data_IF_914746698013
#
_entry.id   IF_914746698013
#
_cell.length_a   1.000
_cell.length_b   1.000
_cell.length_c   1.000
_cell.angle_alpha   90.00
_cell.angle_beta   90.00
_cell.angle_gamma   90.00
#
_symmetry.space_group_name_H-M   'P 1'
#
loop_
_entity.id
_entity.type
_entity.pdbx_description
1 polymer ?
#
# COMPACT_ATOMS: atom_id res chain seq x y z
N UNK A 1 -13.54 14.67 -28.44
CA UNK A 1 -14.18 14.59 -27.31
C UNK A 1 -13.51 13.60 -26.30
N UNK A 2 -13.67 14.61 -24.86
CA UNK A 2 -13.12 14.19 -23.82
C UNK A 2 -13.31 12.80 -23.24
N UNK A 3 -12.30 12.27 -22.23
CA UNK A 3 -12.85 11.05 -21.38
C UNK A 3 -13.76 11.66 -20.17
N UNK A 4 -14.06 12.47 -19.79
CA UNK A 4 -15.05 12.99 -19.12
C UNK A 4 -16.40 12.94 -19.77
N UNK A 5 -16.52 13.58 -21.01
CA UNK A 5 -17.97 13.55 -21.99
C UNK A 5 -17.80 12.38 -22.68
N UNK A 6 -17.55 11.28 -23.22
CA UNK A 6 -17.70 10.08 -22.85
C UNK A 6 -18.06 9.69 -22.13
N UNK A 7 -17.53 9.13 -20.66
CA UNK A 7 -18.37 8.51 -19.75
C UNK A 7 -19.79 9.20 -19.14
N UNK A 8 -19.60 10.35 -19.57
CA UNK A 8 -21.07 10.89 -19.34
C UNK A 8 -22.16 11.05 -19.79
N UNK A 9 -21.86 10.58 -21.27
CA UNK A 9 -22.89 9.59 -21.91
C UNK A 9 -22.88 8.43 -21.64
N UNK A 10 -22.60 7.82 -20.83
CA UNK A 10 -23.10 6.10 -20.33
C UNK A 10 -23.40 6.20 -18.61
N UNK A 11 -22.49 7.27 -17.84
CA UNK A 11 -23.05 7.04 -16.33
C UNK A 11 -23.36 8.57 -15.77
N UNK A 12 -24.73 8.63 -15.19
CA UNK A 12 -24.54 9.77 -14.27
C UNK A 12 -24.07 10.26 -13.11
N UNK A 13 -23.69 11.37 -12.56
CA UNK A 13 -22.93 11.87 -11.61
C UNK A 13 -23.65 10.77 -10.33
N UNK A 14 -24.88 10.56 -10.31
CA UNK A 14 -25.51 9.49 -8.89
C UNK A 14 -25.54 8.55 -9.20
N UNK A 15 -24.84 7.97 -9.94
CA UNK A 15 -24.61 6.59 -10.61
C UNK A 15 -23.19 6.21 -9.95
N UNK A 16 -22.42 7.39 -10.72
CA UNK A 16 -21.45 7.51 -10.54
C UNK A 16 -20.63 7.69 -9.00
N UNK A 17 -21.10 8.08 -8.36
CA UNK A 17 -21.42 8.48 -6.77
C UNK A 17 -21.43 7.09 -6.08
N UNK A 18 -22.46 6.41 -6.55
CA UNK A 18 -22.81 4.95 -6.36
C UNK A 18 -21.84 4.42 -5.98
N UNK A 19 -21.34 4.33 -7.42
CA UNK A 19 -20.36 2.89 -7.55
C UNK A 19 -19.38 3.62 -7.09
N UNK A 20 -18.83 4.62 -6.59
CA UNK A 20 -17.44 5.43 -6.06
C UNK A 20 -18.16 4.92 -4.55
N UNK A 21 -19.06 5.30 -3.55
CA UNK A 21 -19.57 5.04 -2.53
C UNK A 21 -19.17 3.40 -2.16
N UNK A 22 -19.77 2.57 -2.83
CA UNK A 22 -19.88 0.80 -2.77
C UNK A 22 -18.63 0.69 -3.09
N UNK A 23 -17.45 0.76 -3.86
CA UNK A 23 -16.03 0.54 -4.01
C UNK A 23 -15.50 0.84 -2.85
N UNK A 24 -15.90 2.13 -2.53
CA UNK A 24 -14.60 2.68 -1.36
C UNK A 24 -15.25 1.60 -0.12
N UNK A 25 -16.60 1.16 0.28
CA UNK A 25 -16.57 0.17 1.58
C UNK A 25 -16.24 -1.45 1.20
N UNK A 26 -16.78 -1.81 0.36
CA UNK A 26 -16.50 -3.38 -0.30
C UNK A 26 -14.65 -3.35 -0.05
N UNK A 27 -14.04 -2.08 -0.51
CA UNK A 27 -12.23 -2.58 -0.31
C UNK A 27 -11.53 -2.48 1.22
N UNK A 28 -12.68 -1.48 2.01
CA UNK A 28 -12.52 -2.21 3.29
C UNK A 28 -12.25 -3.12 3.57
N UNK A 29 -13.54 -3.74 3.42
CA UNK A 29 -13.80 -5.23 3.86
C UNK A 29 -13.34 -5.99 3.00
N UNK A 30 -13.13 -6.24 1.99
CA UNK A 30 -11.92 -7.11 0.94
C UNK A 30 -10.40 -6.99 1.98
N UNK A 31 -10.16 -6.04 2.45
CA UNK A 31 -8.78 -5.70 3.36
C UNK A 31 -9.08 -6.28 4.36
N UNK A 32 -10.05 -6.56 5.10
CA UNK A 32 -10.47 -6.89 6.49
C UNK A 32 -9.86 -8.51 6.34
N UNK A 33 -11.18 -9.09 5.43
CA UNK A 33 -10.67 -10.61 4.91
C UNK A 33 -9.54 -10.48 4.69
N UNK A 34 -8.85 -9.82 3.86
CA UNK A 34 -7.31 -10.53 3.62
C UNK A 34 -6.56 -10.16 4.65
N UNK A 35 -6.50 -9.39 5.68
CA UNK A 35 -6.09 -9.21 7.11
C UNK A 35 -6.03 -10.55 7.42
N UNK A 36 -7.28 -11.40 8.50
CA UNK A 36 -7.46 -12.23 8.71
C UNK A 36 -6.80 -13.83 7.72
N UNK A 37 -6.68 -13.86 6.26
CA UNK A 37 -6.44 -14.76 5.66
C UNK A 37 -5.08 -14.93 5.51
N UNK A 38 -4.10 -13.84 5.59
CA UNK A 38 -2.42 -13.59 5.45
C UNK A 38 -1.91 -14.14 6.43
N UNK A 39 -2.57 -14.19 7.75
CA UNK A 39 -2.21 -14.82 8.93
C UNK A 39 -2.18 -16.37 8.60
N UNK A 40 -2.53 -16.97 7.85
CA UNK A 40 -2.87 -18.56 8.10
C UNK A 40 -1.96 -18.42 6.49
N UNK A 41 -2.39 -17.79 5.43
CA UNK A 41 -1.62 -17.89 3.96
C UNK A 41 -0.80 -17.15 3.65
N UNK A 42 0.15 -17.95 3.25
CA UNK A 42 1.51 -16.33 2.64
C UNK A 42 1.12 -16.30 1.09
N UNK A 43 1.55 -15.55 0.88
CA UNK A 43 1.07 -14.93 -0.99
C UNK A 43 2.78 -16.07 -1.24
N UNK A 44 2.01 -16.59 -2.27
CA UNK A 44 3.32 -17.58 -2.94
C UNK A 44 4.22 -16.96 -3.95
N UNK A 45 4.89 -15.92 -3.06
CA UNK A 45 6.30 -15.47 -4.40
C UNK A 45 7.56 -14.93 -3.10
N UNK A 46 8.61 -14.81 -3.87
CA UNK A 46 9.84 -14.86 -2.69
C UNK A 46 10.19 -15.85 -2.12
N UNK A 47 10.62 -15.33 -0.71
CA UNK A 47 10.87 -16.42 0.90
C UNK A 47 9.63 -17.51 0.73
N UNK A 48 8.21 -17.31 0.22
CA UNK A 48 7.13 -17.78 0.47
C UNK A 48 6.81 -18.64 -0.96
N UNK A 49 7.62 -18.69 -2.16
CA UNK A 49 7.65 -19.37 -3.36
C UNK A 49 7.85 -20.85 -3.30
N UNK A 50 6.80 -21.76 -3.88
CA UNK A 50 6.68 -23.15 -3.76
C UNK A 50 7.48 -23.78 -4.56
N UNK A 51 8.34 -23.24 -6.25
CA UNK A 51 9.04 -23.56 -7.04
C UNK A 51 8.79 -23.18 -8.35
N UNK A 52 8.91 -24.56 -9.57
CA UNK A 52 8.59 -23.99 -10.86
C UNK A 52 7.38 -25.11 -11.06
N UNK A 53 6.51 -24.31 -12.08
CA UNK A 53 5.21 -24.93 -12.88
C UNK A 53 4.89 -24.11 -13.35
N UNK A 54 3.79 -24.13 -14.14
CA UNK A 54 3.28 -23.58 -15.32
C UNK A 54 2.11 -22.29 -14.80
N UNK A 55 2.15 -22.41 -13.81
CA UNK A 55 1.44 -21.62 -13.25
C UNK A 55 2.54 -20.45 -12.40
N UNK A 56 3.68 -20.17 -12.10
CA UNK A 56 4.55 -19.33 -11.62
C UNK A 56 5.52 -18.46 -13.18
N UNK A 57 5.58 -17.59 -13.10
CA UNK A 57 5.91 -16.79 -13.86
C UNK A 57 7.39 -15.91 -13.11
N UNK A 58 7.85 -15.14 -14.20
CA UNK A 58 8.69 -14.38 -13.78
C UNK A 58 8.44 -13.38 -12.85
N UNK A 59 9.12 -13.26 -11.98
CA UNK A 59 8.21 -12.46 -10.82
C UNK A 59 8.86 -10.52 -11.08
N UNK A 60 9.86 -10.46 -11.79
CA UNK A 60 10.31 -8.81 -12.18
C UNK A 60 9.03 -8.59 -12.86
N UNK A 61 8.67 -9.32 -14.18
CA UNK A 61 8.15 -8.67 -14.95
C UNK A 61 6.47 -9.03 -13.88
N UNK A 62 5.82 -9.75 -13.44
CA UNK A 62 4.68 -10.00 -12.74
C UNK A 62 4.64 -8.67 -11.85
N UNK A 63 5.75 -8.38 -11.32
CA UNK A 63 5.55 -6.99 -10.66
C UNK A 63 5.35 -5.56 -11.01
N UNK A 64 6.22 -5.36 -12.08
CA UNK A 64 6.09 -4.32 -13.14
C UNK A 64 4.77 -4.21 -13.38
N UNK A 65 3.86 -5.23 -14.13
CA UNK A 65 2.95 -5.61 -14.93
C UNK A 65 1.78 -5.06 -13.35
N UNK A 66 2.10 -6.03 -12.39
CA UNK A 66 0.50 -5.31 -11.38
C UNK A 66 0.92 -4.44 -10.82
N UNK A 67 1.81 -3.51 -10.70
CA UNK A 67 2.18 -2.47 -10.17
C UNK A 67 1.65 -1.02 -11.19
N UNK A 68 1.78 -1.54 -12.11
CA UNK A 68 1.60 -0.27 -13.37
C UNK A 68 0.58 0.05 -13.28
N UNK A 69 -0.89 -0.57 -13.40
CA UNK A 69 -2.44 -0.36 -13.40
C UNK A 69 -2.78 0.48 -12.53
N UNK A 70 -2.28 0.74 -11.39
CA UNK A 70 -2.28 1.57 -10.18
C UNK A 70 -2.30 3.36 -10.95
N UNK A 71 -1.22 3.91 -11.21
CA UNK A 71 -0.83 4.73 -11.66
C UNK A 71 -1.98 4.88 -12.90
N UNK A 72 -1.92 3.95 -13.91
CA UNK A 72 -2.74 4.72 -14.90
C UNK A 72 -4.23 5.04 -14.43
N UNK A 73 -5.10 3.56 -14.15
CA UNK A 73 -5.91 3.80 -13.42
C UNK A 73 -6.51 5.18 -12.72
N UNK A 74 -5.09 5.41 -11.88
CA UNK A 74 -5.63 6.90 -10.96
C UNK A 74 -5.64 8.01 -12.17
N UNK A 75 -4.55 7.80 -13.03
CA UNK A 75 -4.43 9.06 -13.87
C UNK A 75 -5.92 8.81 -15.17
N UNK A 76 -6.72 7.86 -15.47
CA UNK A 76 -7.66 8.18 -15.54
C UNK A 76 -8.99 8.33 -15.54
N UNK A 77 -9.10 7.90 -14.09
CA UNK A 77 -10.11 8.27 -13.23
C UNK A 77 -10.06 9.60 -12.70
N UNK A 78 -9.06 10.18 -12.84
CA UNK A 78 -8.33 11.48 -12.43
C UNK A 78 -9.01 12.64 -13.38
N UNK A 79 -8.52 12.23 -14.37
CA UNK A 79 -9.21 12.80 -16.18
C UNK A 79 -10.66 12.74 -16.39
N UNK A 80 -11.10 11.66 -16.04
CA UNK A 80 -12.51 11.64 -16.17
C UNK A 80 -13.41 12.09 -15.37
N UNK A 81 -12.96 12.49 -14.14
CA UNK A 81 -13.50 13.15 -12.92
C UNK A 81 -15.27 13.07 -12.73
N UNK A 82 -15.23 11.90 -12.47
CA UNK A 82 -16.81 11.26 -12.66
C UNK A 82 -17.95 11.99 -11.52
N UNK A 83 -17.18 12.36 -10.18
CA UNK A 83 -17.80 12.96 -9.63
C UNK A 83 -17.81 14.61 -9.58
N UNK A 84 -17.81 15.05 -10.53
CA UNK A 84 -17.30 16.50 -11.12
C UNK A 84 -19.04 17.22 -11.43
N UNK A 85 -19.40 17.81 -11.02
CA UNK A 85 -20.89 18.57 -11.63
C UNK A 85 -20.77 18.88 -12.46
N UNK A 86 -21.70 19.41 -14.09
CA UNK A 86 -21.15 19.91 -15.07
C UNK A 86 -21.21 21.36 -15.09
N UNK A 87 -20.17 22.60 -15.30
CA UNK A 87 -20.56 23.94 -14.53
C UNK A 87 -20.87 24.35 -15.47
N UNK A 88 -22.25 24.81 -15.98
CA UNK A 88 -23.29 25.83 -16.56
C UNK A 88 -22.65 25.87 -18.32
N UNK A 89 -21.81 24.97 -18.73
CA UNK A 89 -21.53 24.69 -20.40
C UNK A 89 -20.80 23.31 -20.45
N UNK A 90 -20.93 22.61 -20.89
CA UNK A 90 -20.24 20.81 -21.27
C UNK A 90 -18.68 21.39 -21.55
N UNK A 91 -18.24 22.67 -21.45
CA UNK A 91 -16.46 22.48 -22.14
C UNK A 91 -15.81 23.17 -20.56
N UNK A 92 -16.04 23.92 -19.96
CA UNK A 92 -15.51 24.37 -18.41
C UNK A 92 -15.11 23.66 -17.46
N UNK A 93 -14.31 23.29 -17.57
CA UNK A 93 -13.27 22.60 -16.62
C UNK A 93 -12.52 23.15 -15.60
N UNK A 94 -12.95 23.06 -14.47
CA UNK A 94 -12.87 24.31 -13.42
C UNK A 94 -10.87 23.91 -13.31
N UNK A 95 -10.48 24.95 -13.21
CA UNK A 95 -8.77 24.85 -13.16
C UNK A 95 -8.64 24.21 -11.59
N UNK A 96 -7.40 23.18 -11.89
CA UNK A 96 -6.70 22.08 -10.45
C UNK A 96 -6.26 23.43 -9.52
N UNK A 97 -6.37 22.98 -8.26
CA UNK A 97 -5.76 24.03 -7.29
C UNK A 97 -4.76 23.10 -7.36
N UNK A 98 -3.47 23.91 -6.94
CA UNK A 98 -1.91 23.43 -6.58
C UNK A 98 -1.56 22.05 -5.73
N UNK A 99 -2.60 22.16 -5.13
CA UNK A 99 -2.60 21.04 -4.05
C UNK A 99 -2.84 19.83 -4.87
N UNK A 100 -3.80 19.70 -5.48
CA UNK A 100 -4.10 18.34 -6.73
C UNK A 100 -3.32 17.91 -7.63
N UNK A 101 -2.47 18.76 -8.22
CA UNK A 101 -1.53 18.58 -8.82
C UNK A 101 -0.21 17.74 -8.12
N UNK A 102 0.11 18.56 -6.67
CA UNK A 102 1.21 18.13 -6.52
C UNK A 102 1.22 16.99 -5.84
N UNK A 103 -0.18 16.45 -4.99
CA UNK A 103 -0.76 14.96 -4.74
C UNK A 103 -0.40 14.26 -5.84
N UNK A 104 -1.30 14.48 -6.70
CA UNK A 104 -1.20 13.59 -8.11
C UNK A 104 0.46 13.27 -8.84
N UNK A 105 1.02 14.30 -8.51
CA UNK A 105 2.81 14.35 -9.03
C UNK A 105 3.29 13.24 -8.25
N UNK A 106 2.79 13.36 -6.74
CA UNK A 106 3.74 12.51 -5.74
C UNK A 106 2.72 10.98 -5.62
N UNK A 107 1.98 10.57 -5.67
CA UNK A 107 1.40 9.39 -6.52
C UNK A 107 1.96 8.82 -7.82
N UNK A 108 2.44 9.50 -8.70
CA UNK A 108 2.83 9.17 -9.99
C UNK A 108 4.60 9.30 -9.57
N UNK A 109 4.85 9.83 -8.60
CA UNK A 109 6.29 9.52 -8.40
C UNK A 109 6.69 7.98 -7.43
N UNK A 110 5.19 7.35 -6.58
CA UNK A 110 5.60 6.87 -5.70
C UNK A 110 5.48 5.48 -6.68
N UNK A 111 4.39 5.78 -7.65
CA UNK A 111 4.33 4.13 -8.25
C UNK A 111 5.27 4.41 -9.54
N UNK A 112 5.60 5.47 -10.40
CA UNK A 112 7.48 5.67 -11.22
C UNK A 112 7.96 4.67 -10.34
N UNK A 113 8.30 4.93 -9.10
CA UNK A 113 9.47 4.21 -8.77
C UNK A 113 9.29 2.80 -8.84
N UNK A 114 7.82 2.49 -7.97
CA UNK A 114 7.14 1.29 -7.69
C UNK A 114 7.62 0.14 -9.02
N UNK A 115 6.59 0.44 -9.55
CA UNK A 115 6.27 -0.06 -10.96
C UNK A 115 7.13 -0.04 -11.74
N UNK A 116 8.55 0.58 -11.99
CA UNK A 116 9.62 0.72 -13.04
C UNK A 116 10.71 0.43 -12.80
N UNK A 117 10.97 1.84 -11.51
CA UNK A 117 12.31 1.79 -11.44
C UNK A 117 13.09 0.28 -10.60
N UNK A 118 12.22 0.28 -9.76
CA UNK A 118 13.01 -0.32 -8.24
C UNK A 118 12.60 -2.08 -8.97
N UNK A 119 11.76 -2.54 -9.61
CA UNK A 119 11.97 -3.75 -10.20
C UNK A 119 13.19 -4.16 -11.66
N UNK A 120 13.31 -2.87 -11.78
CA UNK A 120 14.55 -2.82 -13.38
C UNK A 120 16.06 -2.69 -12.20
N UNK A 121 16.03 -2.56 -10.87
CA UNK A 121 16.68 -2.45 -9.41
C UNK A 121 17.37 -3.70 -8.80
N UNK A 122 16.10 -4.44 -8.78
CA UNK A 122 16.07 -5.70 -8.11
C UNK A 122 16.96 -6.69 -8.38
N UNK A 123 18.05 -7.30 -8.04
CA UNK A 123 18.10 -8.55 -8.42
C UNK A 123 17.24 -9.55 -9.05
N UNK A 124 17.78 -10.77 -9.46
CA UNK A 124 16.71 -12.17 -9.67
C UNK A 124 16.28 -12.21 -8.47
N UNK A 125 14.88 -12.84 -8.39
CA UNK A 125 13.85 -13.11 -7.41
C UNK A 125 13.24 -14.66 -8.22
N UNK A 126 12.94 -15.19 -7.11
CA UNK A 126 12.23 -16.44 -6.75
C UNK A 126 11.00 -16.47 -7.66
N UNK A 127 10.55 -17.27 -8.77
CA UNK A 127 9.42 -16.92 -9.53
C UNK A 127 8.00 -16.91 -8.30
N UNK A 128 7.06 -16.07 -8.94
CA UNK A 128 5.62 -15.33 -8.55
C UNK A 128 5.12 -16.47 -8.93
N UNK A 129 4.09 -17.08 -7.92
CA UNK A 129 2.49 -17.82 -8.29
C UNK A 129 1.63 -16.79 -9.41
N UNK A 130 0.65 -16.98 -10.33
CA UNK A 130 0.23 -16.27 -11.00
C UNK A 130 -0.95 -15.22 -10.29
N UNK A 131 -1.44 -16.02 -9.17
CA UNK A 131 -2.62 -15.71 -8.33
C UNK A 131 -2.03 -14.40 -7.77
N UNK A 132 -0.56 -13.76 -7.34
CA UNK A 132 -0.03 -13.05 -7.04
C UNK A 132 -0.28 -11.48 -7.58
N UNK A 133 0.60 -11.91 -9.14
CA UNK A 133 0.41 -10.46 -9.60
C UNK A 133 -1.64 -10.12 -10.31
N UNK A 134 -2.19 -10.93 -10.22
CA UNK A 134 -3.82 -11.12 -10.52
C UNK A 134 -4.58 -10.38 -9.32
N UNK A 135 -4.29 -10.58 -7.78
CA UNK A 135 -4.71 -10.27 -6.92
C UNK A 135 -4.67 -8.97 -6.64
N UNK A 136 -2.70 -8.81 -7.03
CA UNK A 136 -2.38 -7.48 -7.10
C UNK A 136 -3.00 -6.40 -8.04
N UNK A 137 -2.50 -6.89 -9.15
CA UNK A 137 -3.96 -5.98 -10.58
C UNK A 137 -5.14 -5.45 -9.43
N UNK A 138 -5.92 -6.82 -8.92
CA UNK A 138 -7.36 -5.79 -9.05
C UNK A 138 -7.21 -5.12 -7.61
N UNK A 139 -6.43 -5.28 -6.81
CA UNK A 139 -6.17 -4.53 -6.03
C UNK A 139 -5.61 -2.92 -5.79
N UNK A 140 -4.61 -2.74 -7.43
CA UNK A 140 -4.19 -1.63 -7.44
C UNK A 140 -5.28 -0.88 -8.53
N UNK A 141 -6.32 -1.39 -9.59
CA UNK A 141 -7.02 -1.35 -9.98
C UNK A 141 -8.07 -0.28 -9.54
N UNK A 142 -8.14 -1.19 -8.09
CA UNK A 142 -9.56 -0.23 -7.31
C UNK A 142 -8.82 1.07 -6.66
N UNK A 143 -7.60 0.85 -6.14
CA UNK A 143 -6.92 1.63 -5.40
C UNK A 143 -6.75 2.93 -6.18
N UNK A 144 -6.21 2.67 -7.34
CA UNK A 144 -5.68 3.64 -8.53
C UNK A 144 -7.22 4.69 -8.53
N UNK A 145 -8.32 3.61 -9.12
CA UNK A 145 -9.42 4.20 -9.60
C UNK A 145 -9.91 5.37 -8.20
N UNK A 146 -9.87 4.81 -7.33
CA UNK A 146 -10.56 5.39 -6.33
C UNK A 146 -10.16 6.66 -5.75
N UNK A 147 -8.81 6.69 -5.63
CA UNK A 147 -7.75 8.00 -5.68
C UNK A 147 -7.72 8.65 -7.05
N UNK A 148 -7.33 8.36 -8.23
CA UNK A 148 -8.18 9.70 -9.37
C UNK A 148 -8.99 9.76 -8.54
N UNK A 149 -10.16 9.32 -8.76
CA UNK A 149 -12.06 9.54 -8.47
C UNK A 149 -11.74 10.70 -7.53
N UNK A 150 -11.19 10.48 -6.31
CA UNK A 150 -10.67 11.45 -5.04
C UNK A 150 -10.59 12.87 -5.24
N UNK A 151 -9.03 12.71 -5.74
CA UNK A 151 -8.51 13.70 -5.74
C UNK A 151 -8.91 15.02 -6.69
N UNK A 152 -9.39 14.65 -7.82
CA UNK A 152 -10.70 15.34 -8.76
C UNK A 152 -11.85 15.51 -8.19
N UNK A 153 -12.30 15.36 -7.18
CA UNK A 153 -14.07 15.32 -7.03
C UNK A 153 -14.14 16.07 -5.82
N UNK A 154 -15.06 17.39 -5.80
CA UNK A 154 -15.30 18.43 -5.03
C UNK A 154 -15.41 18.20 -3.46
N UNK A 155 -15.41 16.83 -3.17
CA UNK A 155 -14.71 17.04 -1.68
C UNK A 155 -13.30 17.26 -1.43
N UNK A 156 -11.97 16.58 -2.36
CA UNK A 156 -10.97 16.75 -2.23
C UNK A 156 -10.32 18.50 -2.67
N UNK A 157 -11.40 19.03 -3.25
CA UNK A 157 -11.23 20.44 -4.16
C UNK A 157 -11.32 21.04 -2.69
N UNK A 158 -12.90 21.29 -2.19
CA UNK A 158 -12.68 21.97 -1.01
C UNK A 158 -12.01 21.19 0.31
N UNK A 159 -11.32 20.55 0.17
CA UNK A 159 -10.62 20.81 1.26
C UNK A 159 -8.99 21.09 0.92
N UNK A 160 -8.56 21.17 -0.41
CA UNK A 160 -7.34 21.39 -0.86
C UNK A 160 -7.61 23.09 -1.09
N UNK A 161 -8.91 23.43 -1.07
CA UNK A 161 -8.37 25.25 -1.22
C UNK A 161 -7.85 25.88 -0.40
N UNK A 162 -6.14 26.07 -0.79
CA UNK A 162 -5.55 27.28 0.39
C UNK A 162 -4.84 26.16 1.10
N UNK A 163 -4.58 25.22 1.13
CA UNK A 163 -4.03 24.77 2.34
C UNK A 163 -2.44 24.51 1.76
N UNK A 164 -1.96 25.06 0.79
CA UNK A 164 -0.58 24.77 0.95
C UNK A 164 0.13 25.91 1.32
N UNK A 165 -0.84 26.84 1.40
CA UNK A 165 -0.07 28.41 2.74
C UNK A 165 0.26 27.50 4.27
N UNK A 166 -0.59 26.20 4.36
CA UNK A 166 -0.60 26.14 5.90
C UNK A 166 0.68 25.37 6.14
N UNK A 167 1.72 25.58 6.86
CA UNK A 167 2.60 25.28 7.81
C UNK A 167 2.72 23.42 7.77
N UNK A 168 1.28 23.19 8.10
CA UNK A 168 1.52 21.36 8.29
C UNK A 168 0.96 20.68 7.25
N UNK A 169 0.60 21.37 5.99
CA UNK A 169 0.55 20.32 4.62
C UNK A 169 1.80 20.18 4.74
N UNK A 170 2.94 21.29 4.34
CA UNK A 170 3.98 21.22 4.41
C UNK A 170 4.66 19.77 5.39
N UNK A 171 4.64 19.89 6.24
CA UNK A 171 4.51 19.02 7.26
C UNK A 171 4.65 17.78 6.50
N UNK A 172 2.89 17.53 6.35
CA UNK A 172 2.53 16.17 5.81
C UNK A 172 3.31 15.73 4.46
N UNK A 173 3.64 16.90 3.59
CA UNK A 173 4.54 16.15 1.81
C UNK A 173 6.01 16.07 2.42
N UNK A 174 6.56 16.66 3.40
CA UNK A 174 7.69 16.41 4.30
C UNK A 174 7.98 14.93 4.70
N UNK A 175 7.06 14.44 5.66
CA UNK A 175 6.57 13.20 5.93
C UNK A 175 6.59 11.80 4.87
N UNK A 176 5.37 12.28 4.00
CA UNK A 176 5.28 11.77 2.96
C UNK A 176 7.18 11.37 2.00
N UNK A 177 7.54 12.35 1.94
CA UNK A 177 8.75 12.56 0.79
C UNK A 177 10.04 11.64 2.02
N UNK A 178 10.28 12.08 3.05
CA UNK A 178 10.76 10.92 4.34
C UNK A 178 10.78 9.74 4.38
N UNK A 179 9.31 9.23 4.07
CA UNK A 179 8.73 7.58 4.15
C UNK A 179 9.33 7.41 2.71
N UNK A 180 9.12 7.92 1.68
CA UNK A 180 9.60 7.27 0.39
C UNK A 180 10.80 6.92 0.19
N UNK A 181 11.55 8.26 0.31
CA UNK A 181 13.11 7.82 0.34
C UNK A 181 13.36 7.03 1.57
N UNK A 182 12.68 6.76 2.94
CA UNK A 182 13.13 5.91 3.66
C UNK A 182 13.03 4.58 3.21
N UNK A 183 11.99 3.98 2.13
CA UNK A 183 11.54 2.95 1.50
C UNK A 183 12.50 2.37 1.00
N UNK A 184 12.75 3.35 -0.18
CA UNK A 184 13.90 3.19 -1.06
C UNK A 184 15.27 2.82 -0.78
N UNK A 185 15.77 3.81 0.19
CA UNK A 185 17.03 3.14 1.39
C UNK A 185 16.96 1.92 1.52
N UNK A 186 15.87 1.28 2.58
CA UNK A 186 15.76 0.33 2.95
C UNK A 186 15.30 -1.54 2.05
N UNK A 187 15.21 -0.61 0.45
CA UNK A 187 15.08 -2.06 -0.21
C UNK A 187 16.71 -1.99 -0.84
N UNK A 188 16.77 -0.73 -0.71
CA UNK A 188 18.77 -0.65 -1.17
C UNK A 188 19.47 -1.59 -0.84
N UNK A 189 19.38 -1.50 0.56
CA UNK A 189 20.17 -2.47 1.63
C UNK A 189 19.31 -4.18 1.34
N UNK A 190 18.42 -4.40 0.94
CA UNK A 190 18.09 -5.95 0.89
C UNK A 190 19.14 -6.34 -0.73
N UNK A 191 18.46 -5.47 -1.27
CA UNK A 191 19.39 -4.84 -3.14
C UNK A 191 21.05 -5.50 -3.15
N UNK A 192 21.33 -4.85 -2.35
CA UNK A 192 22.91 -5.02 -2.43
C UNK A 192 23.18 -6.27 -1.43
N UNK A 193 22.13 -6.87 -0.40
CA UNK A 193 22.37 -7.73 0.29
C UNK A 193 22.12 -9.40 -0.46
N UNK A 194 20.92 -9.01 -1.62
CA UNK A 194 21.00 -10.26 -2.42
C UNK A 194 21.73 -10.28 -3.49
N UNK A 195 22.50 -9.46 -4.08
CA UNK A 195 23.92 -8.90 -4.60
C UNK A 195 24.90 -10.13 -4.51
N UNK A 196 25.13 -9.65 -2.68
CA UNK A 196 26.09 -9.84 -2.63
C UNK A 196 26.02 -12.12 -2.14
N UNK A 197 24.84 -12.04 -2.23
CA UNK A 197 24.43 -13.21 -1.53
C UNK A 197 24.50 -14.32 -2.74
N UNK A 198 24.70 -14.00 -3.62
CA UNK A 198 24.31 -14.38 -5.40
C UNK A 198 25.45 -14.33 -5.34
N UNK A 199 26.41 -13.36 -5.27
CA UNK A 199 27.70 -13.76 -5.83
C UNK A 199 28.47 -14.74 -5.47
N UNK A 200 28.42 -14.86 -3.88
CA UNK A 200 29.05 -15.93 -3.39
C UNK A 200 28.46 -16.99 -3.22
N UNK A 201 27.31 -17.34 -3.63
CA UNK A 201 26.89 -18.66 -4.33
C UNK A 201 27.27 -19.29 -5.28
N UNK A 202 27.46 -18.01 -6.39
CA UNK A 202 27.91 -18.55 -8.21
C UNK A 202 29.07 -18.95 -7.94
N UNK A 203 29.72 -18.01 -7.07
CA UNK A 203 31.74 -18.41 -6.96
C UNK A 203 31.61 -19.97 -6.47
N UNK A 204 30.86 -20.19 -4.92
CA UNK A 204 30.83 -21.60 -4.54
C UNK A 204 30.29 -22.50 -5.37
N UNK A 205 29.56 -22.68 -6.38
CA UNK A 205 29.23 -23.09 -7.65
C UNK A 205 29.97 -23.31 -8.81
N UNK A 206 31.13 -22.13 -8.87
CA UNK A 206 32.38 -22.72 -9.64
C UNK A 206 32.98 -23.11 -9.18
N UNK A 207 33.42 -23.17 -7.95
CA UNK A 207 34.52 -23.52 -7.26
C UNK A 207 34.65 -25.22 -6.83
N UNK A 208 32.98 -25.31 -7.15
CA UNK A 208 32.57 -26.53 -6.60
C UNK A 208 33.41 -28.02 -7.10
N UNK A 209 33.44 -29.24 -6.83
CA UNK A 209 34.45 -30.46 -7.41
C UNK A 209 32.74 -30.83 -8.54
N UNK A 210 33.35 -31.46 -9.44
CA UNK A 210 32.56 -32.87 -10.17
C UNK A 210 32.06 -32.92 -9.64
N UNK A 211 30.64 -33.09 -9.32
CA UNK A 211 29.52 -34.25 -8.97
C UNK A 211 28.72 -33.94 -7.06
N UNK A 212 29.64 -32.44 -6.95
CA UNK A 212 29.25 -31.94 -6.00
C UNK A 212 27.43 -31.26 -5.92
N UNK A 213 26.56 -31.72 -5.57
CA UNK A 213 25.21 -31.28 -5.88
C UNK A 213 25.22 -29.51 -5.79
N UNK A 214 25.19 -28.68 -6.96
CA UNK A 214 25.44 -27.01 -7.37
C UNK A 214 24.25 -26.48 -5.93
N UNK A 215 24.67 -25.75 -5.00
CA UNK A 215 23.42 -25.32 -4.20
C UNK A 215 22.67 -23.97 -4.44
N UNK A 216 21.31 -24.95 -5.16
CA UNK A 216 20.08 -24.41 -5.45
C UNK A 216 19.15 -23.57 -4.40
N UNK A 217 19.55 -22.26 -4.56
CA UNK A 217 18.46 -22.09 -3.68
C UNK A 217 18.95 -20.42 -3.30
N UNK A 218 18.46 -19.53 -2.73
CA UNK A 218 18.40 -18.09 -2.85
C UNK A 218 19.27 -18.62 -1.20
N UNK A 219 20.23 -17.87 -1.09
CA UNK A 219 20.77 -17.97 0.28
C UNK A 219 20.27 -16.18 0.91
N UNK A 220 19.47 -16.52 2.01
CA UNK A 220 19.22 -15.07 2.73
C UNK A 220 19.82 -15.12 3.84
N UNK A 221 20.20 -13.39 4.30
CA UNK A 221 21.03 -13.03 5.28
C UNK A 221 20.00 -11.97 5.94
N UNK A 222 20.66 -11.31 7.02
CA UNK A 222 20.08 -10.58 8.07
C UNK A 222 20.21 -9.15 7.79
N UNK A 223 19.51 -8.55 7.21
CA UNK A 223 19.62 -7.09 6.98
C UNK A 223 20.22 -6.04 7.95
N UNK A 224 21.46 -5.79 7.76
CA UNK A 224 21.70 -4.50 9.11
C UNK A 224 21.70 -2.84 8.13
N UNK A 225 21.95 -2.11 9.11
CA UNK A 225 22.21 -0.43 8.70
C UNK A 225 20.72 0.24 9.17
N UNK A 226 20.86 1.46 8.69
CA UNK A 226 19.73 2.52 9.10
C UNK A 226 18.15 2.05 10.48
N UNK A 227 16.91 1.90 10.06
CA UNK A 227 16.54 1.01 11.22
C UNK A 227 16.39 -0.30 11.23
N UNK A 228 17.15 -1.09 10.26
CA UNK A 228 17.41 -2.47 10.27
C UNK A 228 17.99 -2.57 11.42
N UNK A 229 18.28 -1.79 12.55
CA UNK A 229 18.70 -1.75 13.88
C UNK A 229 17.77 -2.19 14.70
N UNK A 230 16.27 -1.39 14.71
CA UNK A 230 15.42 -1.48 15.36
C UNK A 230 14.44 -2.34 14.96
N UNK A 231 13.90 -2.74 13.54
CA UNK A 231 12.93 -3.43 13.19
C UNK A 231 13.18 -4.43 12.19
N UNK A 232 12.30 -5.55 11.90
CA UNK A 232 12.72 -5.76 10.25
C UNK A 232 12.41 -5.46 9.26
N UNK A 233 10.66 -5.10 9.35
CA UNK A 233 10.22 -4.58 7.89
C UNK A 233 10.40 -2.71 8.16
N UNK A 234 11.93 -2.35 7.67
CA UNK A 234 11.20 -0.47 8.10
C UNK A 234 11.34 -0.40 6.71
N UNK A 235 11.51 -0.96 5.63
CA UNK A 235 10.47 -0.53 4.37
C UNK A 235 8.48 -0.36 4.34
N UNK A 236 8.30 -0.82 5.03
CA UNK A 236 6.86 -0.82 5.40
C UNK A 236 6.81 -0.68 5.95
N UNK A 237 7.79 0.16 7.43
CA UNK A 237 7.53 1.32 8.13
C UNK A 237 7.50 2.92 7.61
N UNK A 238 8.55 2.50 6.62
CA UNK A 238 8.30 4.32 5.74
C UNK A 238 7.26 4.31 4.61
N UNK A 239 6.91 3.16 4.47
CA UNK A 239 5.93 2.78 2.93
C UNK A 239 4.31 3.56 4.23
N UNK A 240 4.67 3.30 5.12
CA UNK A 240 2.98 3.80 6.51
C UNK A 240 3.15 5.19 6.54
N UNK A 241 4.61 5.31 6.45
CA UNK A 241 4.78 7.00 7.03
C UNK A 241 4.43 7.60 5.80
N UNK A 242 4.79 7.29 4.19
CA UNK A 242 4.79 7.89 3.15
C UNK A 242 2.96 8.22 3.02
N UNK A 243 2.40 7.03 3.03
CA UNK A 243 0.62 6.93 2.75
C UNK A 243 0.12 7.92 4.23
N UNK A 244 0.43 7.83 5.30
CA UNK A 244 0.35 8.55 6.26
C UNK A 244 -0.07 10.32 6.13
N UNK A 245 1.28 10.73 5.81
CA UNK A 245 1.89 12.10 4.92
C UNK A 245 0.81 12.46 3.68
N UNK A 246 0.81 11.47 3.01
CA UNK A 246 0.01 11.55 1.98
C UNK A 246 -1.71 11.65 2.46
N UNK A 247 -1.88 10.86 2.98
CA UNK A 247 -3.39 11.32 3.55
C UNK A 247 -3.81 12.53 4.21
N UNK A 248 -3.01 12.66 5.74
CA UNK A 248 -2.64 14.48 6.37
C UNK A 248 -3.26 15.54 5.43
N UNK A 249 -2.41 15.33 4.04
CA UNK A 249 -2.46 16.58 2.73
C UNK A 249 -3.51 16.89 2.35
N UNK A 250 -4.12 14.98 1.72
CA UNK A 250 -5.08 15.03 0.89
C UNK A 250 -6.60 14.67 1.14
N UNK A 251 -6.82 14.34 2.18
CA UNK A 251 -7.99 14.45 3.15
C UNK A 251 -8.11 14.52 4.49
N UNK A 252 -9.53 15.41 5.35
CA UNK A 252 -9.87 15.40 6.91
C UNK A 252 -9.13 14.15 7.52
N UNK A 253 -8.59 14.18 8.81
CA UNK A 253 -8.51 13.46 9.54
C UNK A 253 -10.24 12.68 9.64
N UNK A 254 -9.83 11.30 9.23
CA UNK A 254 -11.22 10.24 9.44
C UNK A 254 -11.73 10.22 11.14
N UNK A 255 -11.03 10.13 11.65
CA UNK A 255 -11.35 10.06 13.49
C UNK A 255 -10.98 11.51 13.87
N UNK A 256 -12.10 11.84 14.93
CA UNK A 256 -11.49 12.83 15.49
C UNK A 256 -11.01 12.84 16.81
N UNK A 257 -9.97 13.72 17.44
CA UNK A 257 -9.52 13.83 18.27
C UNK A 257 -9.29 13.09 19.61
N UNK A 258 -10.56 13.91 19.60
CA UNK A 258 -11.61 13.17 21.02
C UNK A 258 -11.72 11.27 20.89
N UNK A 259 -12.21 11.36 19.83
CA UNK A 259 -12.38 9.65 20.17
C UNK A 259 -10.93 9.18 20.05
N UNK A 260 -10.03 9.40 19.50
CA UNK A 260 -8.45 8.89 19.26
C UNK A 260 -8.25 8.60 21.29
N UNK A 261 -8.10 10.09 21.86
CA UNK A 261 -7.78 10.23 22.94
C UNK A 261 -8.19 9.22 23.81
N UNK A 262 -9.77 8.82 23.71
CA UNK A 262 -10.71 8.10 24.31
C UNK A 262 -10.19 6.56 24.18
N UNK A 263 -9.66 6.23 22.67
CA UNK A 263 -9.52 4.92 22.62
C UNK A 263 -7.67 4.47 23.39
N UNK A 264 -7.24 5.50 23.17
CA UNK A 264 -6.00 5.76 24.12
C UNK A 264 -6.23 5.61 25.59
N UNK A 265 -6.95 5.75 26.11
CA UNK A 265 -7.28 5.44 27.62
C UNK A 265 -7.23 4.13 28.31
N UNK A 266 -6.72 4.63 29.55
CA UNK A 266 -6.13 3.22 30.60
C UNK A 266 -7.70 2.05 30.43
N UNK A 267 -9.11 2.96 30.11
CA UNK A 267 -10.55 2.34 30.19
C UNK A 267 -10.64 1.56 28.49
N UNK A 268 -10.54 2.40 27.62
CA UNK A 268 -10.62 1.89 26.79
C UNK A 268 -9.84 0.39 26.21
N UNK A 269 -8.64 0.58 26.62
CA UNK A 269 -7.77 -0.86 26.59
C UNK A 269 -8.04 -1.99 27.73
N UNK A 270 -8.66 -1.51 28.66
CA UNK A 270 -8.99 -2.52 29.43
C UNK A 270 -10.58 -2.95 28.85
N UNK A 271 -11.25 -2.44 28.45
CA UNK A 271 -12.19 -2.66 27.79
C UNK A 271 -11.96 -3.45 25.86
N UNK A 272 -10.72 -3.16 26.06
CA UNK A 272 -10.71 -4.47 24.19
C UNK A 272 -11.07 -5.69 24.42
N UNK A 273 -11.03 -6.45 25.51
CA UNK A 273 -11.99 -7.89 25.15
C UNK A 273 -13.56 -7.69 24.71
N UNK A 274 -13.89 -6.45 25.41
CA UNK A 274 -15.15 -6.32 25.21
C UNK A 274 -15.23 -5.95 23.89
N UNK A 275 -14.49 -4.94 23.28
CA UNK A 275 -14.34 -5.03 21.58
C UNK A 275 -14.26 -6.62 20.66
N UNK A 276 -13.91 -7.32 21.41
CA UNK A 276 -13.74 -8.83 20.43
C UNK A 276 -15.27 -9.04 20.22
N UNK A 277 -15.77 -9.19 21.35
CA UNK A 277 -17.08 -9.97 21.54
C UNK A 277 -18.11 -8.94 20.63
N UNK A 278 -18.58 -8.00 20.53
CA UNK A 278 -18.85 -6.58 19.81
C UNK A 278 -18.27 -6.80 18.27
N UNK A 279 -17.26 -7.21 17.97
CA UNK A 279 -16.77 -7.30 16.45
C UNK A 279 -17.64 -7.70 15.64
N UNK A 280 -18.56 -8.94 15.97
CA UNK A 280 -19.33 -9.50 14.85
C UNK A 280 -20.28 -8.56 14.21
N UNK A 281 -21.65 -7.69 15.52
CA UNK A 281 -22.41 -7.01 15.30
C UNK A 281 -21.86 -5.96 14.67
N UNK A 282 -20.35 -4.92 15.04
CA UNK A 282 -19.88 -3.97 13.91
C UNK A 282 -19.82 -4.75 12.76
N UNK A 283 -19.26 -5.47 12.82
CA UNK A 283 -18.90 -6.17 11.19
C UNK A 283 -20.26 -5.75 10.67
N UNK A 284 -21.37 -6.74 11.11
CA UNK A 284 -22.82 -6.55 10.87
C UNK A 284 -23.65 -5.61 10.66
N UNK A 285 -23.30 -4.34 11.05
CA UNK A 285 -23.84 -2.65 10.93
C UNK A 285 -23.30 -2.40 9.75
N UNK A 286 -22.04 -2.74 9.85
CA UNK A 286 -21.27 -2.06 8.74
C UNK A 286 -21.40 -2.83 7.26
N UNK A 287 -21.76 -4.04 7.12
CA UNK A 287 -22.10 -4.56 6.15
C UNK A 287 -23.57 -3.99 5.82
N UNK A 288 -24.18 -3.46 6.82
CA UNK A 288 -25.52 -3.54 6.48
C UNK A 288 -25.87 -1.94 6.11
N UNK A 289 -25.07 -1.49 6.57
CA UNK A 289 -25.22 0.62 6.18
C UNK A 289 -24.91 0.59 4.62
N UNK A 290 -25.84 1.46 3.75
CA UNK A 290 -26.01 1.65 2.70
C UNK A 290 -24.44 2.04 2.27
N UNK A 291 -24.00 2.44 0.94
CA UNK A 291 -22.95 2.97 0.68
C UNK A 291 -22.69 4.31 0.93
N UNK A 292 -24.24 5.14 0.54
CA UNK A 292 -24.35 6.48 0.62
C UNK A 292 -23.87 7.04 1.87
N UNK A 293 -24.15 6.41 3.26
CA UNK A 293 -24.14 6.49 4.21
C UNK A 293 -22.77 6.11 4.82
N UNK A 294 -21.75 5.65 4.10
CA UNK A 294 -20.54 5.06 4.33
C UNK A 294 -19.22 5.87 4.87
N UNK A 295 -19.47 6.39 6.00
CA UNK A 295 -18.04 6.89 6.71
C UNK A 295 -17.57 8.12 5.79
N UNK A 296 -18.66 8.78 5.45
CA UNK A 296 -18.13 9.65 4.68
C UNK A 296 -16.86 10.72 5.03
N UNK A 297 -16.21 10.61 5.71
CA UNK A 297 -14.74 10.81 6.07
C UNK A 297 -13.25 10.18 6.25
N UNK A 298 -13.79 8.80 5.94
CA UNK A 298 -13.16 7.71 5.03
C UNK A 298 -12.60 8.05 3.51
N UNK A 299 -12.17 8.73 3.08
CA UNK A 299 -11.81 8.50 1.91
C UNK A 299 -10.67 7.78 1.30
N UNK A 300 -10.54 7.64 0.18
CA UNK A 300 -9.37 6.91 -0.54
C UNK A 300 -7.86 7.15 0.03
N UNK A 301 -7.34 8.06 0.30
CA UNK A 301 -6.42 8.15 1.24
C UNK A 301 -6.11 7.37 2.00
N UNK A 302 -7.02 7.72 3.36
CA UNK A 302 -7.08 7.09 4.36
C UNK A 302 -7.46 5.35 4.44
N UNK A 303 -8.34 5.29 3.11
CA UNK A 303 -8.59 3.76 3.00
C UNK A 303 -7.30 2.96 2.97
N UNK A 304 -6.66 3.91 1.93
CA UNK A 304 -4.88 2.92 1.29
C UNK A 304 -4.34 2.74 1.97
N UNK A 305 -3.87 3.80 3.32
CA UNK A 305 -2.98 3.92 3.90
C UNK A 305 -3.61 2.69 5.28
N UNK A 306 -5.21 2.95 5.71
CA UNK A 306 -5.63 1.40 6.00
C UNK A 306 -5.41 0.15 5.46
N UNK A 307 -5.74 0.00 4.55
CA UNK A 307 -5.47 -1.47 3.21
C UNK A 307 -4.08 -1.50 3.60
N UNK A 308 -3.17 -0.61 3.07
CA UNK A 308 -1.78 -1.18 3.21
C UNK A 308 -1.71 -1.84 4.83
N UNK A 309 -1.74 -0.83 5.95
CA UNK A 309 -1.17 -1.82 7.28
C UNK A 309 -2.16 -2.78 7.28
N UNK A 310 -3.10 -2.95 6.83
CA UNK A 310 -4.05 -4.55 6.89
C UNK A 310 -3.46 -5.62 6.20
N UNK A 311 -2.50 -5.43 4.98
CA UNK A 311 -1.98 -6.33 4.27
C UNK A 311 -1.05 -6.64 4.43
N UNK A 312 0.12 -5.63 5.02
CA UNK A 312 1.21 -5.46 4.95
C UNK A 312 1.70 -5.78 6.45
N UNK A 313 1.14 -5.76 7.19
CA UNK A 313 1.00 -6.46 9.02
C UNK A 313 1.23 -7.85 9.09
N UNK A 314 -0.13 -8.36 8.73
CA UNK A 314 0.42 -10.21 8.70
C UNK A 314 1.96 -10.73 8.02
N UNK A 315 2.13 -10.25 6.92
CA UNK A 315 3.19 -10.65 6.62
C UNK A 315 4.64 -9.89 6.96
N UNK A 316 4.35 -9.40 7.41
CA UNK A 316 5.75 -8.68 8.30
C UNK A 316 5.71 -9.32 9.55
N UNK A 317 4.98 -9.50 10.52
CA UNK A 317 4.98 -10.70 11.50
C UNK A 317 5.27 -11.95 11.14
N UNK A 318 4.48 -12.63 10.22
CA UNK A 318 5.33 -14.00 9.63
C UNK A 318 6.32 -14.13 8.92
N UNK A 319 6.89 -12.94 8.64
CA UNK A 319 8.71 -12.19 8.12
C UNK A 319 9.85 -12.69 9.13
N UNK A 320 9.05 -11.93 10.17
CA UNK A 320 9.46 -11.71 11.43
C UNK A 320 9.78 -13.47 12.26
N UNK A 321 9.14 -13.94 12.46
CA UNK A 321 8.95 -14.87 13.08
C UNK A 321 9.94 -16.37 12.25
N UNK A 322 9.66 -15.85 10.95
CA UNK A 322 11.01 -16.99 10.11
C UNK A 322 12.43 -16.35 10.15
N UNK A 323 12.31 -14.89 10.37
CA UNK A 323 13.57 -14.94 10.70
C UNK A 323 14.52 -15.22 11.88
N UNK A 324 13.59 -15.07 12.90
CA UNK A 324 13.82 -15.73 14.36
C UNK A 324 14.16 -17.14 14.10
N UNK A 325 13.33 -18.07 13.48
CA UNK A 325 13.45 -19.26 13.24
C UNK A 325 14.31 -19.69 12.72
N UNK A 326 14.60 -18.99 11.10
CA UNK A 326 16.26 -19.66 9.74
C UNK A 326 17.48 -18.82 10.90
N UNK A 327 17.52 -17.69 11.72
CA UNK A 327 18.68 -17.82 12.03
C UNK A 327 19.10 -17.98 13.94
N UNK A 328 18.17 -18.22 14.18
CA UNK A 328 18.12 -18.48 15.87
C UNK A 328 18.85 -17.36 16.63
N UNK A 329 19.68 -17.49 17.46
CA UNK A 329 20.66 -16.72 18.57
C UNK A 329 21.02 -15.83 17.63
N UNK A 330 21.74 -16.10 16.35
CA UNK A 330 22.07 -14.38 15.34
C UNK A 330 21.47 -13.59 15.07
N UNK A 331 19.88 -13.87 15.28
CA UNK A 331 19.14 -12.74 14.98
C UNK A 331 18.83 -11.80 15.92
N UNK A 332 18.92 -10.56 15.94
CA UNK A 332 18.85 -9.45 16.92
C UNK A 332 17.61 -9.54 17.74
N UNK A 333 17.90 -10.28 19.04
CA UNK A 333 16.73 -10.04 19.50
C UNK A 333 15.71 -9.19 20.16
N UNK A 334 16.38 -8.27 20.35
CA UNK A 334 15.88 -6.77 20.61
C UNK A 334 14.75 -5.92 19.17
N UNK A 335 15.16 -6.53 18.45
CA UNK A 335 14.08 -6.26 16.59
C UNK A 335 13.03 -6.12 17.07
N UNK A 336 12.27 -5.48 17.08
CA UNK A 336 10.57 -5.38 16.36
C UNK A 336 10.00 -5.50 15.19
N UNK A 337 9.04 -6.19 14.70
CA UNK A 337 8.38 -6.21 13.35
C UNK A 337 8.46 -5.17 12.64
N UNK A 338 7.73 -4.02 12.77
CA UNK A 338 7.22 -2.73 12.15
C UNK A 338 7.84 -1.87 12.57
N UNK A 339 7.23 -1.34 13.98
CA UNK A 339 7.11 -0.10 14.72
C UNK A 339 8.27 -0.16 15.46
N UNK A 340 9.73 1.12 15.58
CA UNK A 340 10.44 0.97 16.43
C UNK A 340 9.82 0.74 17.87
N UNK A 341 10.64 0.48 18.88
CA UNK A 341 9.89 -0.04 20.48
C UNK A 341 8.69 -0.23 20.80
N UNK A 342 7.90 0.01 19.25
CA UNK A 342 6.47 -0.82 19.73
C UNK A 342 6.01 -2.68 19.06
N UNK A 343 5.98 -2.25 17.99
CA UNK A 343 5.31 -3.23 17.32
C UNK A 343 6.46 -4.35 16.39
#
# INVERSE_FOLDING_TARGET
>A
MSLSELLSEYISVPQARHIYDSTRKNFILLSIAAFVATFKIDAQFGRFSRGDGPMYVNAKIAWMIMEIFSPICCTLSFLAAPLSMPVLTPTSQLPLYPGQKVLLGLFLVHYGNRAIISPLRTPSRSKAHISVPFASILFNVVNGSLMGTYLNSPQARIWLAGKEKEWWWWAAITLWAAGFVGNIAHDEILFNLRRKTKGQSDKKNDDAKPGQPKQQGEHYAIPYGLLYKYITFPNYFCEWLEWLGFAIAASPVPISLSTLLHMSSPAAIANFPNLLVRLPSILRDFIQTPPMFFMGRFTPPWIFLLNEVLVMLPRAYRGHLWYKEKFGDAYPKERKIVVPGLL
#
